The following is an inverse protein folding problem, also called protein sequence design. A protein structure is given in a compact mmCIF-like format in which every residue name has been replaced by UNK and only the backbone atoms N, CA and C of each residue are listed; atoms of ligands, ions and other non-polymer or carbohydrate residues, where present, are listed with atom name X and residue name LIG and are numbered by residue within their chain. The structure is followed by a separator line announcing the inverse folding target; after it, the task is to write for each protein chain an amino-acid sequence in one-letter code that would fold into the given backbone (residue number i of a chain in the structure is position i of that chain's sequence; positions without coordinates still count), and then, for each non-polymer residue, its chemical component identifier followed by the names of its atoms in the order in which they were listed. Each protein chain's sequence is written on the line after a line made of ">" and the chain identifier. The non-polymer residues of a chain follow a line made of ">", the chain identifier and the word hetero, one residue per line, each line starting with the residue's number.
data_IF_584333369232
#
_entry.id   IF_584333369232
#
_cell.length_a   1.000
_cell.length_b   1.000
_cell.length_c   1.000
_cell.angle_alpha   90.00
_cell.angle_beta   90.00
_cell.angle_gamma   90.00
#
_symmetry.space_group_name_H-M   'P 1'
#
loop_
_entity.id
_entity.type
_entity.pdbx_description
1 polymer ?
#
# COMPACT_ATOMS: atom_id res chain seq x y z
N UNK A 1 20.92 -1.83 -4.04
CA UNK A 1 19.90 -0.26 -3.58
C UNK A 1 21.49 0.80 -3.20
N UNK A 2 21.56 2.20 -3.27
CA UNK A 2 21.93 3.08 -2.63
C UNK A 2 21.53 3.27 -1.18
N UNK A 3 22.57 3.91 -0.62
CA UNK A 3 22.31 4.47 0.97
C UNK A 3 20.88 5.11 1.09
N UNK A 4 21.19 5.92 0.31
CA UNK A 4 19.93 7.15 -0.33
C UNK A 4 18.44 6.00 -0.12
N UNK A 5 18.48 5.43 -1.30
CA UNK A 5 16.80 4.37 -1.26
C UNK A 5 16.77 3.82 -0.34
N UNK A 6 17.95 2.67 0.50
CA UNK A 6 17.22 2.30 1.49
C UNK A 6 17.25 3.12 2.35
N UNK A 7 17.83 4.10 2.94
CA UNK A 7 17.27 5.45 3.94
C UNK A 7 15.71 5.92 3.48
N UNK A 8 15.20 6.50 2.18
CA UNK A 8 13.77 6.49 2.21
C UNK A 8 13.41 5.25 2.29
N UNK A 9 13.73 4.26 1.93
CA UNK A 9 12.62 2.92 1.95
C UNK A 9 12.30 2.37 3.34
N UNK A 10 13.59 2.84 4.31
CA UNK A 10 12.87 2.68 5.79
C UNK A 10 12.11 3.74 6.44
N UNK A 11 12.52 4.76 5.79
CA UNK A 11 11.35 6.19 6.09
C UNK A 11 10.19 5.91 5.84
N UNK A 12 9.60 5.61 4.84
CA UNK A 12 8.36 4.97 4.03
C UNK A 12 8.30 3.47 5.12
N UNK A 13 8.52 3.20 5.80
CA UNK A 13 7.75 1.98 6.54
C UNK A 13 6.79 2.12 7.66
N UNK A 14 5.46 1.77 7.17
CA UNK A 14 4.81 2.19 8.34
C UNK A 14 4.35 1.18 9.45
N UNK A 15 4.88 1.42 10.88
CA UNK A 15 5.19 0.95 11.90
C UNK A 15 3.81 0.24 12.35
N UNK A 16 2.97 1.34 12.16
CA UNK A 16 1.22 0.67 12.32
C UNK A 16 0.27 1.80 12.33
N UNK A 17 -1.10 1.74 11.99
CA UNK A 17 -1.74 2.44 11.47
C UNK A 17 -2.67 2.16 13.14
N UNK A 18 -3.58 3.70 13.35
CA UNK A 18 -4.89 3.35 14.40
C UNK A 18 -5.56 2.36 13.77
N UNK A 19 -5.75 1.30 15.03
CA UNK A 19 -6.84 -0.38 14.90
C UNK A 19 -6.18 -1.44 14.31
N UNK A 20 -5.57 -0.96 13.87
CA UNK A 20 -4.97 -2.04 12.68
C UNK A 20 -4.56 -3.32 13.99
N UNK A 21 -4.78 -4.59 13.23
CA UNK A 21 -4.47 -5.67 13.92
C UNK A 21 -2.78 -6.03 13.92
N UNK A 22 -2.57 -6.89 14.32
CA UNK A 22 -1.30 -7.67 14.87
C UNK A 22 -1.21 -7.89 13.25
N UNK A 23 0.16 -7.54 12.59
CA UNK A 23 0.34 -8.40 10.93
C UNK A 23 1.53 -8.55 11.19
N UNK A 24 1.97 -9.47 10.34
CA UNK A 24 3.52 -10.09 10.04
C UNK A 24 4.33 -9.90 9.00
N UNK A 25 3.79 -9.15 8.14
CA UNK A 25 4.14 -8.60 6.78
C UNK A 25 4.28 -7.03 7.00
N UNK A 26 5.50 -6.66 6.26
CA UNK A 26 5.91 -4.84 6.28
C UNK A 26 4.71 -4.06 5.25
N UNK A 27 4.69 -2.95 5.44
CA UNK A 27 3.99 -2.17 4.69
C UNK A 27 4.49 -0.88 4.59
N UNK A 28 4.63 -0.26 3.18
CA UNK A 28 5.48 0.80 3.22
C UNK A 28 4.09 2.02 2.29
N UNK A 29 4.48 3.11 2.95
CA UNK A 29 3.42 4.21 2.10
C UNK A 29 4.47 5.34 2.43
N UNK A 30 4.31 6.40 0.85
CA UNK A 30 5.04 7.27 0.58
C UNK A 30 4.75 7.99 -1.15
N UNK A 31 5.57 9.17 -1.21
CA UNK A 31 5.99 9.18 -2.65
C UNK A 31 7.10 9.41 -3.51
N UNK A 32 6.14 8.82 -4.59
CA UNK A 32 6.90 8.97 -5.72
C UNK A 32 7.69 10.36 -6.47
N UNK A 33 8.66 10.86 -6.86
CA UNK A 33 8.14 11.94 -7.54
C UNK A 33 8.43 11.38 -9.43
N UNK A 34 7.28 11.72 -10.01
CA UNK A 34 7.54 11.42 -11.48
C UNK A 34 7.54 12.48 -12.48
N UNK A 35 7.28 13.39 -11.98
CA UNK A 35 7.78 15.40 -12.65
C UNK A 35 8.49 16.19 -11.73
N UNK A 36 9.54 16.22 -11.51
CA UNK A 36 10.30 16.95 -10.72
C UNK A 36 10.07 18.49 -11.21
N UNK A 37 10.01 18.69 -12.41
CA UNK A 37 10.09 20.63 -13.09
C UNK A 37 8.41 20.94 -12.51
N UNK A 38 7.57 20.32 -12.97
CA UNK A 38 6.64 20.55 -12.97
C UNK A 38 5.90 19.94 -10.77
N UNK A 39 6.42 19.96 -10.10
CA UNK A 39 6.53 18.99 -8.36
C UNK A 39 5.20 17.91 -8.63
N UNK A 40 4.87 16.91 -9.74
CA UNK A 40 4.74 15.90 -9.45
C UNK A 40 4.98 15.02 -8.90
N UNK A 41 4.21 13.90 -7.83
CA UNK A 41 4.69 12.86 -7.28
C UNK A 41 3.27 12.32 -6.96
N UNK A 42 3.31 10.77 -7.20
CA UNK A 42 2.38 9.83 -6.96
C UNK A 42 2.53 9.06 -5.63
N UNK A 43 1.35 9.66 -4.76
CA UNK A 43 1.36 8.44 -3.40
C UNK A 43 1.27 6.87 -3.83
N UNK A 44 1.95 6.29 -2.90
CA UNK A 44 1.87 4.99 -3.10
C UNK A 44 1.33 4.06 -1.32
N UNK A 45 0.75 3.06 -1.65
CA UNK A 45 1.16 2.29 -0.18
C UNK A 45 1.42 1.01 -0.83
N UNK A 46 2.50 0.37 -0.65
CA UNK A 46 2.55 -0.91 -0.99
C UNK A 46 3.24 -2.11 0.21
N UNK A 47 2.43 -3.43 0.15
CA UNK A 47 2.40 -4.56 0.74
C UNK A 47 2.72 -5.68 0.52
N UNK A 48 4.03 -6.01 1.74
CA UNK A 48 5.07 -7.29 1.60
C UNK A 48 4.03 -8.73 1.35
N UNK A 49 4.32 -9.59 0.42
CA UNK A 49 3.57 -10.78 1.04
C UNK A 49 3.70 -11.49 1.77
N UNK A 50 2.97 -11.75 2.49
CA UNK A 50 2.60 -12.88 3.70
C UNK A 50 3.82 -13.52 4.44
N UNK A 51 3.81 -14.42 3.44
CA UNK A 51 5.13 -15.14 3.29
C UNK A 51 5.99 -15.23 2.43
N UNK A 52 7.53 -15.46 2.64
CA UNK A 52 8.47 -15.62 1.29
C UNK A 52 8.31 -14.41 0.44
N UNK A 53 8.10 -12.96 0.96
CA UNK A 53 7.69 -11.61 -0.15
C UNK A 53 8.68 -11.65 -1.43
N UNK A 54 10.19 -12.12 -0.95
CA UNK A 54 11.32 -12.22 -1.91
C UNK A 54 11.12 -13.39 -2.84
N UNK A 55 10.13 -13.86 -2.59
CA UNK A 55 10.02 -14.99 -3.60
C UNK A 55 8.66 -15.13 -4.18
N UNK A 56 7.98 -13.77 -4.24
CA UNK A 56 6.77 -13.70 -4.52
C UNK A 56 6.86 -12.67 -5.82
N UNK A 57 5.66 -12.57 -7.14
CA UNK A 57 5.32 -11.49 -7.65
C UNK A 57 5.65 -9.96 -7.26
N UNK A 58 5.85 -8.98 -8.10
CA UNK A 58 5.31 -7.99 -7.53
C UNK A 58 4.01 -7.54 -8.65
N UNK A 59 2.87 -6.94 -7.85
CA UNK A 59 1.98 -6.76 -8.56
C UNK A 59 1.69 -4.96 -7.97
N UNK A 60 1.60 -4.63 -9.63
CA UNK A 60 0.44 -3.09 -9.36
C UNK A 60 -0.35 -3.10 -9.75
N UNK A 61 -1.17 -2.69 -8.65
CA UNK A 61 -2.50 -2.60 -8.73
C UNK A 61 -3.17 -0.84 -9.20
N UNK A 62 -4.07 -0.30 -10.33
CA UNK A 62 -4.40 0.79 -10.75
C UNK A 62 -5.96 0.45 -10.72
N UNK A 63 -6.80 1.64 -9.75
CA UNK A 63 -8.43 1.64 -9.86
C UNK A 63 -8.40 2.88 -11.33
N UNK A 64 -9.13 2.33 -12.12
CA UNK A 64 -9.71 3.03 -13.11
C UNK A 64 -10.70 4.35 -13.15
N UNK A 65 -11.54 4.84 -13.87
CA UNK A 65 -12.22 6.13 -13.85
C UNK A 65 -11.85 7.01 -14.92
N UNK A 66 -11.82 8.16 -14.36
CA UNK A 66 -10.64 8.74 -14.09
C UNK A 66 -10.47 9.80 -12.68
N UNK A 67 -9.65 9.34 -11.86
CA UNK A 67 -9.23 10.04 -10.85
C UNK A 67 -10.29 9.18 -9.56
N UNK A 68 -10.47 8.15 -9.73
CA UNK A 68 -10.81 7.45 -8.71
C UNK A 68 -9.58 6.87 -8.03
N UNK A 69 -9.89 6.63 -6.80
CA UNK A 69 -8.08 6.27 -5.52
C UNK A 69 -7.84 4.57 -5.45
N UNK A 70 -6.91 4.24 -6.14
CA UNK A 70 -6.48 3.09 -6.02
C UNK A 70 -6.20 2.40 -4.46
N UNK A 71 -6.06 3.74 -3.74
CA UNK A 71 -6.29 3.13 -2.34
C UNK A 71 -7.37 3.35 -1.78
N UNK A 72 -8.48 3.82 -2.23
CA UNK A 72 -9.71 3.93 -1.33
C UNK A 72 -10.71 2.49 -1.82
N UNK A 73 -10.35 2.40 -3.16
CA UNK A 73 -11.00 1.22 -3.98
C UNK A 73 -10.23 -0.06 -4.03
N UNK A 74 -9.35 -0.04 -4.56
CA UNK A 74 -8.36 -1.20 -4.48
C UNK A 74 -7.79 -2.02 -2.99
N UNK A 75 -7.11 -0.98 -2.61
CA UNK A 75 -6.80 -1.38 -1.45
C UNK A 75 -7.65 -1.11 -0.04
N UNK A 76 -8.40 -0.46 -0.05
CA UNK A 76 -9.56 -0.58 1.13
C UNK A 76 -11.23 -1.05 1.19
N UNK A 77 -10.81 -1.45 -0.60
CA UNK A 77 -12.69 -2.12 -0.07
C UNK A 77 -12.31 -3.54 -0.81
N UNK A 78 -11.68 -3.90 -1.80
CA UNK A 78 -11.18 -4.81 -2.48
C UNK A 78 -10.60 -5.99 -2.06
N UNK A 79 -8.78 -5.64 -2.55
CA UNK A 79 -8.00 -6.84 -1.97
C UNK A 79 -7.17 -6.09 -1.14
N UNK A 80 -6.72 -5.25 -0.78
CA UNK A 80 -6.14 -5.01 0.41
C UNK A 80 -6.00 -6.11 1.74
N UNK A 81 -5.34 -5.92 2.60
CA UNK A 81 -4.99 -6.52 4.01
C UNK A 81 -5.84 -6.11 4.60
N UNK A 82 -6.57 -4.70 4.80
CA UNK A 82 -7.31 -3.89 5.77
C UNK A 82 -8.48 -3.63 5.47
N UNK A 83 -9.87 -3.82 5.97
CA UNK A 83 -11.19 -3.41 5.52
C UNK A 83 -11.58 -2.31 6.97
N UNK A 84 -11.56 -1.09 6.64
CA UNK A 84 -12.13 -0.41 7.85
C UNK A 84 -14.01 -0.45 7.97
N UNK A 85 -14.02 -0.53 9.19
CA UNK A 85 -15.39 -0.84 10.15
C UNK A 85 -16.18 0.32 10.57
N UNK A 86 -17.36 0.06 10.05
CA UNK A 86 -18.52 0.94 10.28
C UNK A 86 -18.80 1.86 11.44
N UNK A 87 -18.46 1.63 12.60
CA UNK A 87 -18.80 1.95 13.64
C UNK A 87 -17.63 2.38 14.81
N UNK A 88 -17.53 3.79 14.17
CA UNK A 88 -17.07 4.92 14.89
C UNK A 88 -15.65 5.09 15.44
N UNK A 89 -14.91 3.88 15.30
CA UNK A 89 -13.52 3.88 15.68
C UNK A 89 -12.46 3.61 14.75
N UNK A 90 -11.07 4.17 14.70
CA UNK A 90 -10.85 3.43 13.48
C UNK A 90 -10.57 2.50 13.70
N UNK A 91 -11.17 1.20 13.58
CA UNK A 91 -10.74 0.06 13.73
C UNK A 91 -10.71 -1.10 11.78
N UNK A 92 -10.09 -1.57 12.44
CA UNK A 92 -9.46 -1.83 10.62
C UNK A 92 -9.67 -3.39 11.44
N UNK A 93 -10.11 -4.42 9.99
CA UNK A 93 -10.30 -5.77 10.38
C UNK A 93 -9.62 -6.77 9.09
N UNK A 94 -8.90 -7.60 9.35
CA UNK A 94 -8.08 -8.21 8.20
C UNK A 94 -8.91 -8.92 7.09
N UNK A 95 -9.30 -8.75 5.96
CA UNK A 95 -9.25 -9.56 4.82
C UNK A 95 -8.44 -10.67 4.30
N UNK A 96 -9.46 -11.62 5.33
CA UNK A 96 -9.14 -13.31 4.58
C UNK A 96 -8.56 -13.52 3.34
N UNK A 97 -8.88 -12.76 2.09
CA UNK A 97 -8.72 -13.03 1.01
C UNK A 97 -7.95 -11.65 0.24
N UNK A 98 -7.13 -11.24 1.19
CA UNK A 98 -6.28 -10.11 0.51
C UNK A 98 -5.28 -10.83 -0.48
N UNK A 99 -4.75 -10.25 -1.32
CA UNK A 99 -3.76 -10.42 -2.76
C UNK A 99 -2.43 -10.76 -2.11
N UNK A 100 -2.25 -9.96 -0.56
CA UNK A 100 -0.78 -9.98 -0.56
C UNK A 100 -0.45 -11.13 0.08
N UNK A 101 -1.30 -12.13 0.39
CA UNK A 101 -1.37 -13.41 0.79
C UNK A 101 -0.49 -14.33 0.01
N UNK A 102 -0.28 -13.69 -1.21
CA UNK A 102 0.20 -14.53 -2.59
C UNK A 102 1.18 -13.58 -3.53
N UNK A 103 1.28 -12.17 -3.32
CA UNK A 103 2.16 -11.17 -4.22
C UNK A 103 2.49 -10.11 -2.71
N UNK A 104 3.65 -9.32 -3.45
CA UNK A 104 4.28 -8.21 -3.16
C UNK A 104 3.14 -7.17 -3.76
N UNK A 105 2.50 -6.00 -3.02
CA UNK A 105 1.74 -5.67 -3.98
C UNK A 105 1.38 -4.03 -3.76
N UNK A 106 1.52 -3.51 -4.69
CA UNK A 106 1.29 -1.66 -4.66
C UNK A 106 0.49 -1.36 -5.29
N UNK A 107 -0.39 0.09 -4.91
CA UNK A 107 -1.42 0.86 -4.77
C UNK A 107 -1.31 2.04 -5.15
N UNK A 108 -1.16 2.45 -6.33
CA UNK A 108 -0.80 3.79 -6.61
C UNK A 108 -1.85 4.76 -7.35
N UNK A 109 -2.03 6.10 -6.02
CA UNK A 109 -3.16 7.09 -6.29
C UNK A 109 -2.47 7.85 -7.94
N UNK A 110 -2.77 7.43 -8.99
CA UNK A 110 -2.45 8.28 -10.03
C UNK A 110 -4.10 8.71 -10.82
N UNK A 111 -4.01 9.98 -10.98
CA UNK A 111 -4.82 11.30 -11.78
C UNK A 111 -3.77 11.48 -12.64
N UNK A 112 -4.86 10.26 -14.03
CA UNK A 112 -4.48 10.86 -15.27
C UNK A 112 -5.12 12.06 -16.18
#
# INVERSE_FOLDING_TARGET
>A
LTPEVVAQQKADLVVGLPGQPRVSFNHYAGYVTVNASHGRALFYWFFEAVDKPQKKPLVLWLNGGPGCSSVGYGEAEELGPFFPQKHGESMLKLNKHAWNRGTNKGYFEANW
#
